data_IF_997760425119
#
_entry.id   IF_997760425119
#
_cell.length_a   1.000
_cell.length_b   1.000
_cell.length_c   1.000
_cell.angle_alpha   90.00
_cell.angle_beta   90.00
_cell.angle_gamma   90.00
#
_symmetry.space_group_name_H-M   'P 1'
#
loop_
_entity.id
_entity.type
_entity.pdbx_description
1 polymer ?
#
# COMPACT_ATOMS: atom_id res chain seq x y z
N UNK A 1 -14.24 -6.62 -19.16
CA UNK A 1 -13.12 -6.50 -18.21
C UNK A 1 -12.74 -5.04 -18.37
N UNK A 2 -12.85 -4.35 -16.90
CA UNK A 2 -12.56 -3.15 -16.63
C UNK A 2 -11.36 -1.96 -16.61
N UNK A 3 -11.02 -1.76 -18.03
CA UNK A 3 -9.50 -1.09 -17.91
C UNK A 3 -9.06 -0.02 -16.55
N UNK A 4 -10.05 0.22 -15.97
CA UNK A 4 -10.00 1.39 -14.82
C UNK A 4 -9.08 0.42 -14.01
N UNK A 5 -9.23 -0.92 -13.29
CA UNK A 5 -8.81 -1.68 -12.69
C UNK A 5 -7.55 -2.25 -12.92
N UNK A 6 -6.73 -2.45 -14.16
CA UNK A 6 -5.28 -2.85 -14.48
C UNK A 6 -4.52 -1.92 -13.84
N UNK A 7 -4.98 -0.17 -14.62
CA UNK A 7 -4.16 0.76 -14.24
C UNK A 7 -3.40 0.91 -12.93
N UNK A 8 -4.59 0.91 -12.40
CA UNK A 8 -4.49 0.92 -10.69
C UNK A 8 -3.04 0.25 -10.07
N UNK A 9 -3.76 -1.37 -10.26
CA UNK A 9 -2.63 -2.38 -10.04
C UNK A 9 -1.76 -2.14 -10.36
N UNK A 10 -0.86 -1.52 -12.02
CA UNK A 10 0.09 -1.80 -12.45
C UNK A 10 0.80 -0.11 -11.75
N UNK A 11 0.19 0.86 -11.18
CA UNK A 11 0.78 1.63 -10.54
C UNK A 11 1.29 1.43 -9.31
N UNK A 12 0.42 0.31 -8.61
CA UNK A 12 0.81 -0.20 -7.17
C UNK A 12 1.83 -0.88 -7.15
N UNK A 13 2.63 -1.64 -7.88
CA UNK A 13 2.93 -2.70 -8.29
C UNK A 13 4.59 -1.71 -8.99
N UNK A 14 3.96 -0.98 -9.49
CA UNK A 14 5.66 0.13 -9.86
C UNK A 14 6.00 1.19 -8.73
N UNK A 15 4.92 1.30 -7.89
CA UNK A 15 5.10 1.70 -6.60
C UNK A 15 6.14 1.44 -5.68
N UNK A 16 5.81 -0.32 -5.66
CA UNK A 16 6.65 -1.28 -4.99
C UNK A 16 7.76 -1.46 -5.22
N UNK A 17 8.39 -1.57 -6.41
CA UNK A 17 8.96 -1.92 -7.36
C UNK A 17 10.35 -0.77 -7.32
N UNK A 18 10.09 0.66 -7.18
CA UNK A 18 10.82 1.95 -7.24
C UNK A 18 11.21 1.94 -5.91
N UNK A 19 10.69 1.64 -4.77
CA UNK A 19 10.79 1.51 -3.57
C UNK A 19 11.15 0.95 -2.57
N UNK A 20 11.33 -0.66 -3.28
CA UNK A 20 12.19 -2.03 -2.55
C UNK A 20 10.38 -2.30 -1.49
N UNK A 21 9.36 -1.84 -1.63
CA UNK A 21 8.49 -2.08 -0.75
C UNK A 21 7.82 -3.87 -1.44
N UNK A 22 7.52 -4.87 -0.34
CA UNK A 22 7.40 -5.90 -0.88
C UNK A 22 5.56 -5.91 -1.16
N UNK A 23 5.01 -6.44 -2.05
CA UNK A 23 3.73 -6.38 -1.89
C UNK A 23 2.50 -7.69 -2.14
N UNK A 24 1.56 -7.10 -0.75
CA UNK A 24 1.36 -8.88 -0.23
C UNK A 24 -0.13 -8.49 -1.10
N UNK A 25 -0.74 -9.67 -1.60
CA UNK A 25 -1.80 -9.79 -2.26
C UNK A 25 -2.83 -10.68 -1.83
N UNK A 26 -3.93 -10.04 -0.87
CA UNK A 26 -4.65 -10.89 0.22
C UNK A 26 -6.06 -11.13 -1.48
N UNK A 27 -6.91 -12.26 -1.13
CA UNK A 27 -7.68 -12.67 -1.96
C UNK A 27 -8.41 -12.87 -1.40
N UNK A 28 -10.37 -12.65 -1.69
CA UNK A 28 -10.02 -12.95 -3.23
C UNK A 28 -10.07 -11.19 -4.09
N UNK A 29 -9.09 -11.11 -4.60
CA UNK A 29 -8.98 -10.24 -4.96
C UNK A 29 -10.03 -9.81 -6.05
N UNK A 30 -10.47 -8.86 -6.32
CA UNK A 30 -11.80 -8.74 -7.70
C UNK A 30 -11.44 -8.83 -8.71
N UNK A 31 -10.23 -10.07 -9.09
CA UNK A 31 -9.83 -9.87 -10.46
C UNK A 31 -7.90 -10.86 -10.46
N UNK A 32 -7.98 -11.53 -11.57
CA UNK A 32 -7.60 -12.16 -11.91
C UNK A 32 -5.61 -11.35 -11.95
N UNK A 33 -4.72 -11.48 -11.31
CA UNK A 33 -3.11 -10.94 -11.36
C UNK A 33 -2.81 -11.72 -12.89
N UNK A 34 -2.94 -11.24 -14.29
CA UNK A 34 -2.50 -12.05 -15.14
C UNK A 34 -0.46 -11.23 -15.53
N UNK A 35 0.31 -12.13 -15.17
CA UNK A 35 1.72 -11.71 -15.51
C UNK A 35 1.93 -11.22 -16.64
N UNK A 36 1.19 -11.42 -18.19
CA UNK A 36 1.59 -10.81 -18.92
C UNK A 36 0.40 -8.99 -19.55
N UNK A 37 0.01 -9.10 -18.88
CA UNK A 37 -0.76 -8.24 -18.45
C UNK A 37 -0.31 -7.01 -17.81
N UNK A 38 0.57 -7.32 -16.56
CA UNK A 38 1.46 -6.37 -15.86
C UNK A 38 2.75 -6.21 -16.72
N UNK A 39 3.30 -6.97 -17.59
CA UNK A 39 4.99 -7.11 -18.53
C UNK A 39 3.97 -5.96 -20.02
N UNK A 40 2.90 -6.35 -20.42
CA UNK A 40 2.06 -5.38 -21.29
C UNK A 40 1.78 -3.84 -20.79
N UNK A 41 2.05 -3.95 -19.64
CA UNK A 41 2.06 -2.15 -19.34
C UNK A 41 3.17 -1.63 -19.47
N UNK A 42 4.42 -2.09 -19.41
CA UNK A 42 5.40 -1.32 -19.51
C UNK A 42 6.55 -1.61 -18.36
N UNK A 43 6.30 -2.44 -17.44
CA UNK A 43 6.70 -2.84 -15.87
C UNK A 43 8.22 -3.31 -16.45
N UNK A 44 8.70 -2.80 -16.69
CA UNK A 44 10.95 -3.45 -17.07
C UNK A 44 11.17 -3.74 -15.20
N UNK A 45 10.44 -3.48 -14.70
CA UNK A 45 10.75 -3.85 -12.89
C UNK A 45 10.17 -4.77 -12.13
N UNK A 46 9.69 -5.97 -12.97
CA UNK A 46 8.38 -6.78 -12.34
C UNK A 46 9.43 -8.41 -11.77
N UNK A 47 10.39 -7.75 -12.32
CA UNK A 47 11.95 -9.08 -11.51
C UNK A 47 12.68 -8.23 -10.65
N UNK A 48 12.18 -7.44 -10.05
CA UNK A 48 12.52 -6.58 -8.70
C UNK A 48 11.36 -6.48 -7.83
N UNK A 49 10.19 -7.12 -7.87
CA UNK A 49 9.25 -7.02 -7.26
C UNK A 49 8.76 -8.09 -6.48
N UNK A 50 8.68 -7.92 -5.24
CA UNK A 50 8.47 -8.82 -4.18
C UNK A 50 7.23 -8.99 -3.97
N UNK A 51 6.78 -10.15 -4.76
CA UNK A 51 5.04 -10.55 -4.50
C UNK A 51 4.54 -11.60 -3.59
N UNK A 52 3.80 -11.57 -2.36
CA UNK A 52 3.63 -12.79 -1.68
C UNK A 52 2.04 -12.54 -1.75
N UNK A 53 1.15 -13.98 -1.96
CA UNK A 53 0.10 -14.27 -2.42
C UNK A 53 -0.80 -14.63 -0.76
N UNK A 54 -1.84 -14.28 -0.85
CA UNK A 54 -2.94 -15.06 0.77
C UNK A 54 -3.85 -15.46 -0.34
N UNK A 55 -4.52 -16.70 0.92
CA UNK A 55 -5.46 -16.93 0.13
C UNK A 55 -6.79 -16.32 0.56
N UNK A 56 -6.63 -15.90 1.65
CA UNK A 56 -7.72 -14.82 3.11
C UNK A 56 -6.99 -14.05 2.80
N UNK A 57 -8.28 -12.77 3.84
CA UNK A 57 -6.97 -12.15 5.03
C UNK A 57 -7.05 -12.98 6.39
N UNK A 58 -7.98 -13.81 6.32
CA UNK A 58 -7.47 -14.70 7.66
C UNK A 58 -6.24 -14.79 7.55
N UNK A 59 -5.91 -15.56 6.52
CA UNK A 59 -4.39 -16.74 6.64
C UNK A 59 -3.33 -15.28 6.63
N UNK A 60 -3.55 -13.88 6.00
CA UNK A 60 -2.57 -12.68 6.50
C UNK A 60 -2.29 -12.48 7.31
N UNK A 61 -3.61 -12.47 8.17
CA UNK A 61 -3.36 -11.86 9.87
C UNK A 61 -3.12 -13.06 10.49
N UNK A 62 -3.19 -14.03 10.30
CA UNK A 62 -2.74 -15.45 11.12
C UNK A 62 -1.00 -15.17 11.17
N UNK A 63 -0.77 -15.25 9.70
CA UNK A 63 1.05 -14.53 9.32
C UNK A 63 1.55 -13.67 9.84
N UNK A 64 1.03 -12.61 9.88
CA UNK A 64 0.99 -11.02 10.57
C UNK A 64 0.33 -10.62 11.32
N UNK A 65 -0.07 -11.36 12.52
CA UNK A 65 -0.88 -10.55 13.40
C UNK A 65 -0.66 -8.78 13.84
N UNK A 66 -1.65 -8.38 13.68
CA UNK A 66 -1.77 -6.98 13.75
C UNK A 66 -0.73 -6.29 14.80
N UNK A 67 -1.41 -7.18 16.03
CA UNK A 67 -0.40 -7.01 17.60
C UNK A 67 0.74 -7.39 17.80
N UNK A 68 1.47 -7.87 16.79
CA UNK A 68 2.93 -8.12 16.87
C UNK A 68 3.62 -7.52 15.90
N UNK A 69 3.16 -6.49 14.63
CA UNK A 69 3.45 -6.13 14.10
C UNK A 69 2.61 -4.75 13.64
N UNK A 70 3.78 -3.93 13.32
CA UNK A 70 3.50 -2.74 12.88
C UNK A 70 3.01 -2.78 11.83
N UNK A 71 1.65 -2.56 11.94
CA UNK A 71 0.22 -2.69 10.81
C UNK A 71 -0.63 -1.70 11.00
N UNK A 72 -0.81 -0.98 9.82
CA UNK A 72 -1.64 0.12 10.09
C UNK A 72 -2.66 0.03 8.59
N UNK A 73 -4.15 0.20 9.00
CA UNK A 73 -5.18 -0.01 8.12
C UNK A 73 -5.74 1.75 7.44
N UNK A 74 -5.29 1.54 6.23
CA UNK A 74 -5.95 2.66 5.81
C UNK A 74 -6.90 2.88 5.08
N UNK A 75 -7.83 3.66 5.74
CA UNK A 75 -9.23 4.25 5.50
C UNK A 75 -9.04 5.39 6.07
N UNK A 76 -10.40 5.72 5.04
CA UNK A 76 -11.38 7.11 5.12
C UNK A 76 -12.05 7.41 6.39
N UNK A 77 -12.39 6.18 7.27
CA UNK A 77 -13.01 6.22 8.70
C UNK A 77 -12.02 6.29 9.69
N UNK A 78 -10.59 6.24 9.98
CA UNK A 78 -9.27 6.17 10.27
C UNK A 78 -9.41 7.91 11.71
N UNK A 79 -9.66 7.51 12.22
CA UNK A 79 -9.32 8.78 13.84
C UNK A 79 -7.77 9.59 13.34
N UNK A 80 -7.14 8.79 13.27
CA UNK A 80 -5.39 9.28 13.38
C UNK A 80 -4.83 10.05 11.71
N UNK A 81 -4.36 10.72 11.98
CA UNK A 81 -3.51 10.91 10.29
C UNK A 81 -2.29 10.02 9.94
N UNK A 82 -2.05 9.73 8.78
CA UNK A 82 -1.02 9.17 8.18
C UNK A 82 0.11 9.55 8.52
N UNK A 83 0.51 10.86 9.04
CA UNK A 83 1.46 11.52 9.36
C UNK A 83 1.85 11.58 10.79
N UNK A 84 0.87 11.36 11.64
CA UNK A 84 1.47 11.39 13.25
C UNK A 84 1.84 10.21 13.62
N UNK A 85 1.64 9.36 13.18
CA UNK A 85 2.61 7.74 13.26
C UNK A 85 4.29 8.53 13.00
N UNK A 86 4.96 7.74 14.13
CA UNK A 86 6.42 7.89 13.63
C UNK A 86 6.55 6.34 13.04
N UNK A 87 7.22 6.29 12.18
CA UNK A 87 7.85 5.28 11.49
C UNK A 87 9.12 5.13 11.38
N UNK A 88 10.21 5.81 11.81
CA UNK A 88 11.23 6.04 11.70
C UNK A 88 11.80 4.99 12.72
N UNK A 89 11.70 4.84 13.55
CA UNK A 89 12.00 3.62 14.54
C UNK A 89 11.22 2.01 14.33
N UNK A 90 10.82 2.02 13.16
CA UNK A 90 9.82 0.58 13.10
C UNK A 90 10.63 -0.37 11.94
N UNK A 91 11.26 -1.14 11.97
CA UNK A 91 11.92 -2.11 11.03
C UNK A 91 11.36 -2.17 9.78
N UNK A 92 10.17 -3.01 9.90
CA UNK A 92 9.43 -3.36 9.35
C UNK A 92 7.71 -2.91 9.06
N UNK A 93 6.75 -1.95 8.52
CA UNK A 93 5.72 -1.18 8.21
C UNK A 93 4.54 -1.68 7.60
N UNK A 94 3.22 -2.44 7.99
CA UNK A 94 2.58 -2.64 7.15
C UNK A 94 1.27 -1.80 6.93
N UNK A 95 0.98 -1.13 5.61
CA UNK A 95 -0.32 -1.10 5.29
C UNK A 95 -1.14 -1.62 4.85
N UNK A 96 -2.07 -2.20 5.37
CA UNK A 96 -3.58 -2.55 4.34
C UNK A 96 -4.48 -1.69 4.28
N UNK A 97 -4.71 -1.89 2.73
CA UNK A 97 -5.74 -1.12 1.93
C UNK A 97 -6.88 -1.87 1.71
N UNK A 98 -8.06 -1.48 2.24
CA UNK A 98 -9.33 -2.23 1.49
C UNK A 98 -9.51 -2.04 -0.15
N UNK A 99 -10.75 -3.28 -0.61
CA UNK A 99 -11.51 -3.06 -2.35
C UNK A 99 -11.40 -1.26 -2.46
N UNK A 100 -11.40 -1.09 -3.77
CA UNK A 100 -12.04 0.02 -4.09
C UNK A 100 -13.05 0.34 -3.92
N UNK A 101 -14.22 -0.74 -3.47
CA UNK A 101 -15.56 -0.80 -3.93
C UNK A 101 -16.15 -0.51 -2.04
N UNK A 102 -15.72 -1.71 -1.72
CA UNK A 102 -15.91 -1.87 -0.13
C UNK A 102 -14.83 -1.12 1.16
N UNK A 103 -13.88 -1.08 0.73
CA UNK A 103 -12.87 -1.02 1.77
C UNK A 103 -12.46 -1.91 2.22
N UNK A 104 -12.06 -1.92 3.65
CA UNK A 104 -11.55 -2.81 4.80
C UNK A 104 -12.78 -3.28 5.47
N UNK A 105 -13.08 -4.37 5.67
CA UNK A 105 -14.01 -5.08 6.31
C UNK A 105 -14.37 -4.43 7.64
N UNK A 106 -15.58 -4.22 8.08
CA UNK A 106 -15.97 -3.33 9.51
C UNK A 106 -15.40 -3.97 10.49
N UNK A 107 -15.55 -5.04 10.62
CA UNK A 107 -15.23 -6.00 12.06
C UNK A 107 -13.82 -5.83 12.08
N UNK A 108 -12.93 -5.53 11.48
CA UNK A 108 -11.31 -5.42 10.89
C UNK A 108 -11.36 -3.88 11.67
N UNK A 109 -12.21 -2.79 11.25
CA UNK A 109 -12.22 -1.55 11.01
C UNK A 109 -12.43 -1.18 12.88
N UNK A 110 -13.14 -2.38 13.04
CA UNK A 110 -14.01 -1.79 14.50
C UNK A 110 -12.90 -2.10 15.63
N UNK A 111 -12.33 -2.84 15.72
CA UNK A 111 -11.29 -4.30 16.58
C UNK A 111 -10.07 -3.19 16.56
N UNK A 112 -9.52 -2.00 15.88
CA UNK A 112 -8.36 -1.54 15.83
C UNK A 112 -8.83 -0.09 15.29
N UNK A 113 -10.20 0.54 15.55
CA UNK A 113 -10.24 2.08 14.99
C UNK A 113 -9.57 3.21 15.61
N UNK A 114 -9.31 2.80 16.91
CA UNK A 114 -8.41 3.87 17.39
C UNK A 114 -7.12 3.85 17.56
N UNK A 115 -6.67 2.48 17.87
CA UNK A 115 -5.06 2.22 17.48
C UNK A 115 -3.99 2.01 16.69
N UNK A 116 -4.86 1.63 15.66
CA UNK A 116 -4.18 1.13 14.24
C UNK A 116 -4.94 1.93 12.42
N UNK A 117 -5.95 2.27 13.06
CA UNK A 117 -6.48 3.32 11.64
C UNK A 117 -5.85 4.55 11.59
N UNK A 118 -5.45 5.09 10.38
CA UNK A 118 -4.70 5.70 9.47
C UNK A 118 -5.41 6.41 8.64
N UNK A 119 -5.56 7.68 8.21
CA UNK A 119 -6.18 8.08 7.19
C UNK A 119 -5.58 9.18 6.45
N UNK A 120 -5.61 9.17 5.52
CA UNK A 120 -5.11 10.67 4.36
C UNK A 120 -5.81 11.71 4.68
N UNK A 121 -5.71 12.84 4.91
CA UNK A 121 -6.85 14.00 5.34
C UNK A 121 -7.56 14.71 3.40
N UNK A 122 -8.45 15.03 3.90
CA UNK A 122 -9.21 15.34 2.76
C UNK A 122 -10.27 16.69 2.50
N UNK A 123 -10.63 17.35 1.87
CA UNK A 123 -11.79 17.81 1.63
C UNK A 123 -12.92 17.11 2.19
N UNK A 124 -14.02 18.08 3.12
CA UNK A 124 -15.21 17.64 3.33
C UNK A 124 -15.68 17.32 2.37
N UNK A 125 -16.69 16.47 2.23
CA UNK A 125 -17.99 15.80 1.24
C UNK A 125 -16.80 15.58 0.21
N UNK A 126 -16.38 15.26 -0.27
CA UNK A 126 -15.01 14.35 -0.93
C UNK A 126 -14.82 12.78 -1.01
N UNK A 127 -15.28 11.54 -1.41
CA UNK A 127 -15.13 10.46 -1.20
C UNK A 127 -14.37 9.94 -0.86
N UNK A 128 -13.27 9.62 -1.93
CA UNK A 128 -11.67 8.89 -1.59
C UNK A 128 -10.81 9.50 -2.49
N UNK A 129 -9.68 9.25 -2.22
CA UNK A 129 -8.22 9.21 -2.86
C UNK A 129 -7.93 7.88 -3.71
N UNK A 130 -7.95 8.16 -4.66
CA UNK A 130 -7.83 6.93 -5.79
C UNK A 130 -6.57 5.95 -4.88
N UNK A 131 -7.16 4.21 -5.23
CA UNK A 131 -6.33 3.97 -4.07
C UNK A 131 -4.61 3.72 -4.36
N UNK A 132 -3.67 3.54 -5.98
CA UNK A 132 -2.63 4.05 -5.97
C UNK A 132 -2.18 4.95 -5.44
N UNK A 133 -2.64 6.55 -5.71
CA UNK A 133 -2.19 7.52 -5.23
C UNK A 133 -1.83 7.46 -3.37
N UNK A 134 -3.24 6.68 -2.40
CA UNK A 134 -3.23 6.59 -1.32
C UNK A 134 -1.80 5.88 -1.16
N UNK A 135 -1.64 4.84 -1.57
CA UNK A 135 -0.31 3.78 -1.49
C UNK A 135 0.89 4.81 -1.50
N UNK A 136 0.93 5.38 -3.09
CA UNK A 136 2.28 6.18 -3.30
C UNK A 136 2.38 6.94 -1.67
N UNK A 137 1.48 7.68 -1.65
CA UNK A 137 1.30 9.19 -0.52
C UNK A 137 2.15 8.58 0.73
N UNK A 138 0.98 7.35 1.37
CA UNK A 138 1.89 6.40 2.34
C UNK A 138 3.22 6.38 2.26
N UNK A 139 3.18 5.40 1.47
CA UNK A 139 4.53 4.84 1.27
C UNK A 139 5.84 5.82 1.10
N UNK A 140 5.66 6.82 0.61
CA UNK A 140 6.60 7.80 0.39
C UNK A 140 6.80 8.86 1.94
N UNK A 141 5.78 8.81 2.48
CA UNK A 141 5.58 9.34 3.94
C UNK A 141 6.55 8.56 4.68
N UNK A 142 6.43 6.93 4.56
CA UNK A 142 7.21 6.26 5.52
C UNK A 142 9.03 6.66 5.56
N UNK A 143 9.16 6.40 4.15
CA UNK A 143 10.35 6.59 3.22
C UNK A 143 10.68 7.86 3.77
N UNK A 144 10.22 9.06 3.56
CA UNK A 144 10.81 10.45 3.99
C UNK A 144 11.12 10.19 5.61
N UNK A 145 10.19 9.32 6.50
CA UNK A 145 10.36 9.68 7.87
C UNK A 145 11.80 9.04 8.22
N UNK A 146 12.74 7.87 7.01
CA UNK A 146 13.15 7.02 7.54
C UNK A 146 14.30 7.31 6.55
N UNK A 147 14.47 9.16 6.05
CA UNK A 147 15.28 9.46 5.23
C UNK A 147 15.69 9.46 3.88
N UNK A 148 15.06 8.20 3.37
CA UNK A 148 14.78 7.61 2.16
C UNK A 148 15.92 7.06 1.71
N UNK A 149 16.62 5.96 2.95
CA UNK A 149 17.49 5.01 3.16
C UNK A 149 17.39 4.18 1.95
N UNK A 150 19.15 3.96 1.50
CA UNK A 150 19.07 3.32 0.37
C UNK A 150 18.97 3.77 -0.85
N UNK A 151 18.22 4.70 -1.43
CA UNK A 151 17.39 5.25 -2.37
C UNK A 151 18.53 6.63 -2.90
N UNK A 152 18.30 6.64 -4.70
CA UNK A 152 18.69 7.70 -4.83
C UNK A 152 18.49 9.12 -5.01
N UNK A 153 18.63 9.91 -4.26
CA UNK A 153 17.95 11.38 -3.77
C UNK A 153 18.76 12.16 -5.01
N UNK A 154 19.56 12.37 -5.81
CA UNK A 154 20.14 13.36 -6.67
C UNK A 154 20.41 12.49 -7.79
N UNK A 155 19.61 13.55 -9.05
CA UNK A 155 19.92 13.06 -10.31
C UNK A 155 21.55 12.96 -10.77
N UNK A 156 22.04 12.22 -11.50
CA UNK A 156 23.15 11.90 -12.15
C UNK A 156 23.79 12.33 -13.61
N UNK A 157 22.43 12.70 -13.94
CA UNK A 157 22.29 12.62 -15.30
C UNK A 157 22.82 13.58 -16.12
N UNK A 158 23.09 14.97 -15.06
CA UNK A 158 23.72 16.08 -15.92
C UNK A 158 25.85 16.49 -15.55
N UNK A 159 25.90 15.06 -14.99
CA UNK A 159 27.16 14.78 -14.16
C UNK A 159 28.71 14.20 -15.39
N UNK A 160 27.77 14.12 -16.76
CA UNK A 160 28.49 13.44 -17.29
C UNK A 160 29.20 14.49 -18.31
#
# INVERSE_FOLDING_TARGET
MNRKYHKTRGNIARTCAITGSKLHLVHPLGFKIDEKSLKRAGLDYWDKLEIEEHNSLEDFLKKYPPEENNMFFATTKGKTKYTDIDYSKMDEVFILYGKETKGLPEWLLKKYLDKKTIRIPMLPLLRSLNLSNSVCVITYEILRQKNFENMQEISQYFDN
#
